data_IF_429868654844
#
_entry.id   IF_429868654844
#
_cell.length_a   1.000
_cell.length_b   1.000
_cell.length_c   1.000
_cell.angle_alpha   90.00
_cell.angle_beta   90.00
_cell.angle_gamma   90.00
#
_symmetry.space_group_name_H-M   'P 1'
#
loop_
_entity.id
_entity.type
_entity.pdbx_description
1 polymer ?
#
# COMPACT_ATOMS: atom_id res chain seq x y z
N UNK A 1 18.57 15.14 40.29
CA UNK A 1 18.38 14.90 39.05
C UNK A 1 17.13 15.24 38.71
N UNK A 2 16.86 16.05 37.80
CA UNK A 2 15.63 17.76 37.66
C UNK A 2 14.31 16.60 37.35
N UNK A 3 13.49 17.24 37.59
CA UNK A 3 11.83 16.50 36.60
C UNK A 3 12.19 16.87 35.41
N UNK A 4 11.91 17.30 35.00
CA UNK A 4 12.02 17.87 33.53
C UNK A 4 13.44 16.80 32.61
N UNK A 5 14.12 15.82 33.03
CA UNK A 5 15.47 15.53 32.39
C UNK A 5 14.42 13.98 32.87
N UNK A 6 13.90 13.57 33.92
CA UNK A 6 13.22 11.97 34.01
C UNK A 6 12.36 12.29 32.87
N UNK A 7 11.36 13.39 32.76
CA UNK A 7 10.20 12.86 31.72
C UNK A 7 10.61 13.32 30.24
N UNK A 8 11.52 13.52 30.23
CA UNK A 8 12.33 13.74 28.88
C UNK A 8 12.65 12.35 28.40
N UNK A 9 13.38 11.79 29.33
CA UNK A 9 13.73 9.77 29.04
C UNK A 9 12.93 9.40 28.82
N UNK A 10 11.92 9.53 29.80
CA UNK A 10 10.60 8.72 29.69
C UNK A 10 10.01 8.93 28.19
N UNK A 11 9.53 9.91 27.81
CA UNK A 11 9.12 10.64 26.06
C UNK A 11 9.85 10.03 25.58
N UNK A 12 11.66 9.94 25.31
CA UNK A 12 12.29 9.28 24.59
C UNK A 12 12.33 7.84 24.51
N UNK A 13 12.24 7.08 25.34
CA UNK A 13 12.08 5.26 25.27
C UNK A 13 10.62 5.09 24.85
N UNK A 14 9.75 6.23 25.12
CA UNK A 14 8.08 5.82 24.30
C UNK A 14 8.46 5.94 23.01
N UNK A 15 8.78 6.91 22.18
CA UNK A 15 9.30 7.49 21.15
C UNK A 15 9.66 6.25 20.53
N UNK A 16 10.90 5.71 20.84
CA UNK A 16 11.48 4.55 20.28
C UNK A 16 10.89 3.08 20.73
N UNK A 17 10.28 2.83 21.35
CA UNK A 17 9.11 2.19 21.31
C UNK A 17 8.30 2.09 20.15
N UNK A 18 7.36 3.35 19.76
CA UNK A 18 6.81 3.87 18.83
C UNK A 18 7.24 3.43 17.56
N UNK A 19 8.75 3.93 17.46
CA UNK A 19 9.70 3.45 15.97
C UNK A 19 9.52 2.28 15.82
N UNK A 20 10.18 1.44 16.99
CA UNK A 20 10.20 -0.08 16.92
C UNK A 20 8.86 -0.56 16.57
N UNK A 21 7.81 -0.18 17.18
CA UNK A 21 6.66 -0.77 16.77
C UNK A 21 5.98 -0.72 15.65
N UNK A 22 6.61 0.41 14.04
CA UNK A 22 6.47 0.72 12.98
C UNK A 22 7.37 0.19 12.66
N UNK A 23 8.38 0.04 12.92
CA UNK A 23 9.43 -1.27 12.16
C UNK A 23 9.31 -2.64 12.29
N UNK A 24 8.62 -3.16 12.73
CA UNK A 24 8.13 -4.39 12.90
C UNK A 24 6.74 -4.53 12.55
N UNK A 25 6.09 -3.59 12.10
CA UNK A 25 4.71 -3.66 11.52
C UNK A 25 5.04 -4.44 10.00
N UNK A 26 3.86 -5.26 9.69
CA UNK A 26 4.00 -6.10 8.55
C UNK A 26 4.43 -4.86 7.23
N UNK A 27 4.98 -5.03 6.33
CA UNK A 27 5.18 -4.54 4.94
C UNK A 27 4.57 -4.31 3.88
N UNK A 28 3.26 -5.12 3.95
CA UNK A 28 2.18 -5.41 3.05
C UNK A 28 1.43 -6.18 4.13
N UNK A 29 -0.09 -5.67 3.56
CA UNK A 29 -1.49 -5.95 3.70
C UNK A 29 -1.61 -6.77 2.58
N UNK A 30 -2.50 -7.98 2.99
CA UNK A 30 -2.60 -8.77 2.17
C UNK A 30 -4.09 -9.65 2.43
N UNK A 31 -4.61 -9.89 0.96
CA UNK A 31 -6.23 -10.56 0.88
C UNK A 31 -5.94 -11.67 1.40
N UNK A 32 -7.28 -12.11 2.10
CA UNK A 32 -7.46 -13.51 2.59
C UNK A 32 -7.64 -14.96 1.98
N UNK A 33 -7.09 -15.18 0.76
CA UNK A 33 -7.75 -16.04 0.02
C UNK A 33 -6.29 -16.65 -0.33
N UNK A 34 -6.06 -17.87 -0.73
CA UNK A 34 -4.77 -18.16 -1.25
C UNK A 34 -4.56 -17.78 -2.70
N UNK A 35 -3.34 -17.90 -2.97
CA UNK A 35 -2.78 -18.16 -4.50
C UNK A 35 -2.87 -19.67 -5.41
N UNK A 36 -3.46 -19.24 -6.28
CA UNK A 36 -3.75 -20.61 -7.07
C UNK A 36 -2.54 -20.85 -7.69
N UNK A 37 -1.87 -22.18 -8.31
CA UNK A 37 -1.05 -22.64 -9.36
C UNK A 37 -1.48 -21.95 -10.62
N UNK A 38 -2.17 -21.87 -11.24
CA UNK A 38 -3.04 -20.99 -12.43
C UNK A 38 -3.26 -19.47 -12.68
N UNK A 39 -3.32 -19.52 -11.22
CA UNK A 39 -3.22 -17.66 -11.27
C UNK A 39 -2.53 -16.52 -11.58
N UNK A 40 -3.19 -15.83 -12.18
CA UNK A 40 -1.90 -14.60 -13.16
C UNK A 40 -1.33 -13.92 -12.24
N UNK A 41 0.10 -13.52 -11.92
CA UNK A 41 0.11 -12.19 -11.16
C UNK A 41 0.36 -11.25 -12.18
N UNK A 42 -0.41 -9.91 -11.70
CA UNK A 42 -0.09 -8.88 -12.29
C UNK A 42 0.01 -7.85 -11.49
N UNK A 43 0.95 -6.74 -11.57
CA UNK A 43 1.22 -5.83 -11.35
C UNK A 43 0.00 -4.58 -11.86
N UNK A 44 -0.42 -4.09 -11.03
CA UNK A 44 -2.09 -3.27 -10.77
C UNK A 44 -1.49 -1.80 -10.20
N UNK A 45 -1.83 -0.26 -11.02
CA UNK A 45 -1.42 0.82 -11.27
C UNK A 45 -3.00 1.35 -11.12
N UNK A 46 -2.81 2.25 -9.63
CA UNK A 46 -4.36 2.56 -9.17
C UNK A 46 -4.61 3.96 -10.22
N UNK A 47 -5.44 4.17 -10.81
CA UNK A 47 -6.20 5.70 -12.15
C UNK A 47 -6.42 6.42 -10.92
N UNK A 48 -6.22 7.98 -10.76
CA UNK A 48 -6.77 8.49 -9.84
C UNK A 48 -8.73 8.72 -10.12
N UNK A 49 -9.00 7.83 -10.65
CA UNK A 49 -10.47 7.93 -10.80
C UNK A 49 -11.37 6.75 -10.49
N UNK A 50 -11.98 7.31 -9.27
CA UNK A 50 -12.93 6.23 -8.44
C UNK A 50 -13.89 5.05 -8.97
N UNK A 51 -13.30 4.95 -10.31
CA UNK A 51 -14.47 3.89 -10.86
C UNK A 51 -12.88 2.97 -11.93
N UNK A 52 -13.39 1.64 -12.40
CA UNK A 52 -12.61 0.78 -13.19
C UNK A 52 -13.07 1.50 -14.83
N UNK A 53 -11.96 1.11 -15.58
CA UNK A 53 -10.84 -0.20 -15.44
C UNK A 53 -9.43 0.66 -14.38
N UNK A 54 -8.71 -0.59 -14.20
CA UNK A 54 -7.20 0.09 -13.48
C UNK A 54 -6.28 -0.61 -14.61
N UNK A 55 -5.18 -0.33 -14.44
CA UNK A 55 -3.89 -0.48 -15.12
C UNK A 55 -2.91 -1.35 -14.90
N UNK A 56 -2.55 -2.19 -16.03
CA UNK A 56 -1.53 -3.39 -15.81
C UNK A 56 -0.21 -2.35 -16.79
N UNK A 57 0.96 -3.44 -16.34
CA UNK A 57 2.13 -2.85 -17.03
C UNK A 57 2.17 -3.56 -19.07
N UNK A 58 2.64 -2.61 -19.92
CA UNK A 58 2.48 -3.74 -20.91
C UNK A 58 3.22 -5.06 -21.09
N UNK A 59 4.13 -5.09 -20.24
CA UNK A 59 4.80 -6.21 -20.11
C UNK A 59 3.71 -7.42 -19.26
N UNK A 60 3.01 -7.14 -18.65
CA UNK A 60 2.07 -8.03 -17.75
C UNK A 60 0.93 -8.49 -18.90
N UNK A 61 0.28 -6.94 -20.00
CA UNK A 61 -0.24 -7.57 -20.95
C UNK A 61 0.08 -8.16 -21.62
N UNK A 62 1.37 -8.43 -22.09
CA UNK A 62 2.31 -9.53 -22.71
C UNK A 62 1.90 -11.02 -22.53
N UNK A 63 2.21 -11.03 -20.92
CA UNK A 63 1.71 -12.17 -20.55
C UNK A 63 0.61 -12.76 -19.84
N UNK A 64 -0.47 -11.90 -19.79
CA UNK A 64 -1.63 -12.16 -19.78
C UNK A 64 -2.45 -12.34 -21.23
N UNK A 65 -1.55 -11.75 -22.43
CA UNK A 65 -2.11 -11.96 -23.97
C UNK A 65 -1.62 -13.84 -24.02
N UNK A 66 -0.23 -13.80 -23.92
CA UNK A 66 0.23 -15.30 -23.93
C UNK A 66 -1.14 -16.48 -23.02
N UNK A 67 -1.22 -16.24 -21.74
CA UNK A 67 -2.03 -17.23 -20.84
C UNK A 67 -3.25 -17.34 -21.11
N UNK A 68 -3.71 -16.49 -22.27
CA UNK A 68 -5.31 -16.34 -22.11
C UNK A 68 -5.70 -16.28 -23.46
N UNK A 69 -4.30 -16.77 -24.83
CA UNK A 69 -4.49 -16.39 -25.82
C UNK A 69 -5.22 -17.69 -26.96
N UNK A 70 -6.06 -18.49 -26.06
CA UNK A 70 -6.95 -19.66 -26.29
C UNK A 70 -8.12 -19.47 -26.28
N UNK A 71 -8.65 -18.74 -24.85
CA UNK A 71 -9.68 -18.46 -24.41
C UNK A 71 -10.55 -16.98 -24.36
N UNK A 72 -9.37 -16.08 -24.54
CA UNK A 72 -10.01 -14.64 -24.61
C UNK A 72 -9.18 -13.66 -25.74
N UNK A 73 -8.83 -14.61 -26.81
CA UNK A 73 -8.11 -13.78 -28.11
C UNK A 73 -8.21 -12.09 -28.34
N UNK A 74 -9.41 -11.61 -28.03
CA UNK A 74 -9.39 -10.29 -27.90
C UNK A 74 -9.38 -9.10 -27.03
N UNK A 75 -8.33 -9.50 -25.57
CA UNK A 75 -8.09 -8.65 -24.75
C UNK A 75 -6.77 -8.01 -25.61
N UNK A 76 -6.80 -6.79 -25.61
CA UNK A 76 -5.79 -5.91 -26.17
C UNK A 76 -5.74 -4.30 -25.51
N UNK A 77 -6.15 -4.41 -23.79
CA UNK A 77 -6.07 -2.90 -23.23
C UNK A 77 -5.10 -3.29 -22.37
N UNK A 78 -4.25 -2.09 -22.23
CA UNK A 78 -3.46 -2.38 -20.91
C UNK A 78 -4.68 -2.13 -19.14
N UNK A 79 -6.06 -1.54 -19.71
CA UNK A 79 -6.99 -1.52 -18.92
C UNK A 79 -7.29 -3.16 -18.53
N UNK A 80 -7.98 -3.02 -17.19
CA UNK A 80 -8.13 -4.27 -16.58
C UNK A 80 -9.56 -3.96 -15.53
N UNK A 81 -10.18 -4.71 -15.33
CA UNK A 81 -11.28 -4.76 -13.95
C UNK A 81 -11.02 -6.03 -13.14
N UNK A 82 -11.51 -5.35 -11.98
CA UNK A 82 -11.12 -6.71 -11.25
C UNK A 82 -12.54 -7.00 -10.52
N UNK A 83 -13.01 -8.16 -10.07
CA UNK A 83 -14.23 -8.66 -9.89
C UNK A 83 -13.19 -9.60 -8.42
N UNK A 84 -14.42 -9.46 -7.01
CA UNK A 84 -14.40 -10.14 -5.98
C UNK A 84 -14.27 -9.19 -4.95
N UNK A 85 -13.12 -9.93 -4.35
CA UNK A 85 -12.57 -9.64 -2.77
C UNK A 85 -11.23 -8.62 -3.48
N UNK A 86 -11.32 -7.15 -3.49
CA UNK A 86 -9.90 -6.40 -3.98
C UNK A 86 -9.84 -5.37 -2.76
N UNK A 87 -8.50 -5.00 -3.03
CA UNK A 87 -7.94 -4.56 -1.89
C UNK A 87 -9.07 -2.91 -1.95
N UNK A 88 -10.01 -2.51 -2.76
CA UNK A 88 -10.98 -1.35 -2.99
C UNK A 88 -11.74 -1.43 -1.77
N UNK A 89 -12.60 -2.83 -1.29
CA UNK A 89 -13.00 -2.95 -0.49
C UNK A 89 -12.98 -2.71 1.01
N UNK A 90 -11.64 -2.59 1.20
CA UNK A 90 -11.39 -2.55 2.55
C UNK A 90 -10.45 -1.29 3.12
N UNK A 91 -10.79 -0.29 1.58
CA UNK A 91 -10.54 1.01 2.07
C UNK A 91 -11.26 2.02 1.43
N UNK A 92 -11.12 3.09 2.59
CA UNK A 92 -12.08 4.42 2.98
C UNK A 92 -12.34 5.08 0.90
N UNK A 93 -10.89 5.57 0.37
CA UNK A 93 -10.97 6.45 -0.91
C UNK A 93 -10.22 5.63 -1.87
N UNK A 94 -10.75 4.88 -2.81
CA UNK A 94 -9.71 3.75 -3.83
C UNK A 94 -8.08 4.44 -4.14
N UNK A 95 -8.52 6.16 -4.30
CA UNK A 95 -7.02 6.91 -4.85
C UNK A 95 -5.89 6.39 -3.42
N UNK A 96 -6.48 5.70 -2.42
CA UNK A 96 -5.48 5.67 -1.28
C UNK A 96 -4.29 4.65 -1.90
N UNK A 97 -5.21 3.42 -2.54
CA UNK A 97 -4.82 2.56 -3.56
C UNK A 97 -3.90 2.61 -4.05
N UNK A 98 -2.10 2.37 -4.14
CA UNK A 98 -1.17 2.97 -4.79
C UNK A 98 -1.03 1.92 -6.13
N UNK A 99 0.20 1.56 -6.22
CA UNK A 99 0.60 0.36 -6.76
C UNK A 99 0.39 -0.95 -5.85
N UNK A 100 -0.16 -2.13 -6.56
CA UNK A 100 -0.44 -3.31 -5.33
C UNK A 100 -0.76 -4.42 -6.62
N UNK A 101 0.17 -5.57 -5.73
CA UNK A 101 -0.23 -6.50 -6.75
C UNK A 101 -1.37 -7.50 -6.93
N UNK A 102 -1.96 -8.56 -7.67
CA UNK A 102 -2.95 -8.92 -7.98
C UNK A 102 -2.88 -10.14 -8.23
N UNK A 103 -3.28 -11.10 -8.12
CA UNK A 103 -3.34 -12.92 -8.34
C UNK A 103 -4.63 -13.09 -8.73
N UNK A 104 -5.01 -14.00 -10.03
CA UNK A 104 -6.38 -14.46 -10.25
C UNK A 104 -6.72 -14.89 -11.55
N UNK A 105 -7.79 -15.58 -11.69
CA UNK A 105 -8.37 -16.11 -13.26
C UNK A 105 -8.88 -14.99 -13.93
N UNK A 106 -9.09 -15.16 -14.80
CA UNK A 106 -9.53 -14.37 -15.57
C UNK A 106 -10.97 -14.88 -16.40
N UNK A 107 -11.94 -14.21 -16.21
CA UNK A 107 -13.40 -15.13 -15.91
C UNK A 107 -14.15 -14.63 -17.97
N UNK A 108 -14.03 -13.67 -18.11
CA UNK A 108 -14.09 -12.68 -19.27
C UNK A 108 -13.49 -11.31 -19.92
N UNK A 109 -14.36 -10.57 -20.56
CA UNK A 109 -13.87 -9.65 -21.07
C UNK A 109 -14.80 -8.66 -20.84
N UNK A 110 -14.73 -7.29 -20.87
CA UNK A 110 -15.52 -6.07 -20.51
C UNK A 110 -15.51 -5.31 -22.08
N UNK A 111 -16.05 -4.29 -21.97
CA UNK A 111 -16.34 -3.42 -22.79
C UNK A 111 -15.16 -2.37 -22.25
N UNK A 112 -13.65 -1.37 -23.79
CA UNK A 112 -13.45 -0.82 -23.64
C UNK A 112 -14.23 0.47 -23.91
N UNK A 113 -14.28 1.08 -22.83
CA UNK A 113 -15.40 2.69 -22.86
C UNK A 113 -14.59 3.59 -24.14
N UNK A 114 -13.52 4.19 -24.66
CA UNK A 114 -13.12 3.86 -25.59
C UNK A 114 -13.08 3.86 -27.11
N UNK A 115 -13.10 1.93 -27.21
CA UNK A 115 -13.33 1.49 -28.47
C UNK A 115 -14.27 0.84 -28.63
N UNK A 116 -15.21 1.18 -27.81
CA UNK A 116 -16.36 0.02 -27.50
C UNK A 116 -16.30 -0.81 -28.01
N UNK A 117 -14.87 -2.12 -28.24
CA UNK A 117 -15.16 -3.64 -28.39
C UNK A 117 -14.71 -4.02 -27.10
N UNK A 118 -14.97 -5.83 -26.78
CA UNK A 118 -14.59 -5.82 -25.45
C UNK A 118 -13.34 -6.46 -25.09
N UNK A 119 -12.60 -5.69 -24.96
CA UNK A 119 -11.08 -5.74 -24.55
C UNK A 119 -9.93 -5.28 -23.59
N UNK A 120 -11.00 -5.33 -22.56
CA UNK A 120 -10.65 -5.56 -21.73
C UNK A 120 -10.37 -6.44 -20.30
N UNK A 121 -9.56 -6.80 -20.17
CA UNK A 121 -10.16 -8.52 -18.89
C UNK A 121 -10.69 -8.43 -17.94
N UNK A 122 -11.16 -9.09 -17.49
CA UNK A 122 -11.88 -8.92 -15.99
C UNK A 122 -11.32 -10.29 -15.07
N UNK A 123 -10.68 -10.06 -14.38
CA UNK A 123 -9.90 -10.75 -13.35
C UNK A 123 -10.51 -10.68 -12.23
N UNK A 124 -11.40 -12.31 -11.96
CA UNK A 124 -11.53 -12.36 -10.49
C UNK A 124 -10.34 -12.52 -9.76
N UNK A 125 -10.18 -11.68 -8.62
CA UNK A 125 -8.88 -11.77 -7.55
C UNK A 125 -9.28 -13.07 -6.72
N UNK A 126 -8.07 -13.77 -6.47
CA UNK A 126 -7.84 -14.84 -5.70
C UNK A 126 -7.18 -14.08 -4.49
N UNK A 127 -5.64 -13.07 -5.22
CA UNK A 127 -4.97 -13.06 -3.53
C UNK A 127 -4.70 -11.24 -4.02
N UNK A 128 -4.32 -10.66 -3.40
CA UNK A 128 -3.44 -9.00 -3.20
C UNK A 128 -2.89 -8.63 -2.67
N UNK A 129 -1.41 -8.26 -2.81
CA UNK A 129 -1.01 -7.64 -1.43
C UNK A 129 -0.39 -6.11 -2.39
N UNK A 130 -0.76 -5.01 -0.90
CA UNK A 130 -0.25 -4.14 -1.14
C UNK A 130 0.20 -3.27 -0.47
N UNK A 131 1.60 -2.63 -0.63
CA UNK A 131 2.70 -1.86 0.45
C UNK A 131 1.62 -1.06 2.24
N UNK A 132 2.04 -1.49 2.61
CA UNK A 132 1.30 -1.23 4.43
C UNK A 132 1.64 0.39 4.45
N UNK A 133 2.53 0.55 4.16
CA UNK A 133 3.55 1.77 3.75
C UNK A 133 2.23 3.40 3.10
N UNK A 134 1.43 2.45 2.43
CA UNK A 134 0.41 3.37 2.18
C UNK A 134 -0.39 3.77 2.77
N UNK A 135 -0.72 2.59 3.29
CA UNK A 135 -2.28 2.91 3.89
C UNK A 135 -1.90 2.91 5.36
N UNK A 136 -0.85 3.18 6.04
CA UNK A 136 -0.61 3.92 7.04
C UNK A 136 -0.06 5.48 7.27
N UNK A 137 0.09 6.05 5.77
CA UNK A 137 0.58 7.30 5.45
C UNK A 137 -0.90 8.49 5.21
N UNK A 138 -1.70 7.53 4.16
CA UNK A 138 -2.30 7.89 3.83
C UNK A 138 -3.99 7.79 4.01
N UNK A 139 -4.29 6.64 4.52
CA UNK A 139 -5.53 6.30 5.08
C UNK A 139 -5.55 6.37 6.71
N UNK A 140 -4.62 6.07 7.35
CA UNK A 140 -4.82 5.95 9.10
C UNK A 140 -5.08 7.49 9.19
N UNK A 141 -5.55 8.61 9.10
CA UNK A 141 -5.45 9.25 9.76
C UNK A 141 -5.06 10.14 11.19
N UNK A 142 -4.66 8.90 11.73
CA UNK A 142 -4.63 8.94 13.36
C UNK A 142 -2.61 8.42 13.43
N UNK A 143 -2.47 7.60 12.57
CA UNK A 143 -1.19 7.34 12.63
C UNK A 143 -0.19 8.58 11.55
N UNK A 144 -0.69 9.15 11.02
CA UNK A 144 -0.22 10.21 10.08
C UNK A 144 0.30 11.24 11.19
N UNK A 145 -1.08 11.69 11.54
CA UNK A 145 -1.16 12.85 12.92
C UNK A 145 -0.33 12.61 13.90
N UNK A 146 0.04 11.33 14.63
CA UNK A 146 0.51 11.05 15.17
C UNK A 146 2.04 11.30 14.96
N UNK A 147 2.76 11.04 13.77
CA UNK A 147 3.87 10.80 13.20
C UNK A 147 4.30 12.76 13.17
N UNK A 148 3.69 13.24 12.62
CA UNK A 148 3.61 14.62 12.30
C UNK A 148 3.79 15.36 13.68
N UNK A 149 3.21 15.13 14.25
CA UNK A 149 2.98 15.71 15.83
C UNK A 149 4.50 15.17 16.76
N UNK A 150 4.36 14.04 17.05
CA UNK A 150 5.32 13.64 17.11
C UNK A 150 6.98 13.10 17.30
N UNK A 151 7.49 13.02 15.71
CA UNK A 151 8.68 13.96 15.43
C UNK A 151 9.22 15.03 15.67
N UNK A 152 8.56 15.96 15.48
CA UNK A 152 9.28 17.33 15.99
C UNK A 152 9.46 17.55 17.54
N UNK A 153 8.29 16.57 18.34
CA UNK A 153 8.99 16.86 19.59
C UNK A 153 9.85 16.03 19.93
N UNK A 154 10.33 14.67 19.79
CA UNK A 154 11.22 13.72 19.92
C UNK A 154 12.73 14.50 19.33
N UNK A 155 12.82 15.28 18.28
CA UNK A 155 14.01 15.79 17.78
C UNK A 155 14.53 16.87 18.63
N UNK A 156 13.37 17.73 19.58
CA UNK A 156 13.65 19.06 20.52
C UNK A 156 14.28 18.16 21.23
N UNK A 157 13.20 17.14 22.04
CA UNK A 157 13.88 16.04 23.05
C UNK A 157 15.16 15.66 23.04
N UNK A 158 15.36 15.55 21.82
CA UNK A 158 16.91 14.94 21.32
C UNK A 158 18.09 15.61 21.33
N UNK A 159 17.66 17.00 21.03
CA UNK A 159 18.64 18.16 21.08
C UNK A 159 18.81 18.63 22.54
N UNK A 160 17.67 18.97 23.48
CA UNK A 160 18.16 19.01 24.58
C UNK A 160 18.74 18.27 25.53
N UNK A 161 18.60 16.92 25.05
CA UNK A 161 19.37 15.77 25.81
C UNK A 161 21.07 15.80 25.82
N UNK A 162 21.24 15.68 24.47
CA UNK A 162 22.64 16.04 23.98
C UNK A 162 22.87 17.70 24.28
N UNK A 163 22.50 18.58 24.69
CA UNK A 163 22.97 20.33 24.71
C UNK A 163 23.04 19.74 26.85
N UNK A 164 22.15 18.94 26.91
CA UNK A 164 22.00 19.18 28.42
C UNK A 164 23.37 17.86 29.55
N UNK A 165 23.77 17.08 28.71
CA UNK A 165 24.32 15.72 28.73
C UNK A 165 25.98 16.38 28.61
N UNK A 166 26.06 17.61 27.65
CA UNK A 166 27.24 18.23 27.26
C UNK A 166 28.06 19.24 28.70
N UNK A 167 26.91 19.71 28.93
CA UNK A 167 26.58 20.77 30.52
C UNK A 167 27.33 19.86 31.53
N UNK A 168 26.94 18.72 31.32
CA UNK A 168 27.40 18.04 32.49
C UNK A 168 28.80 17.25 33.05
N UNK A 169 29.59 17.26 31.77
CA UNK A 169 30.36 16.98 31.51
C UNK A 169 31.51 17.80 31.63
N UNK A 170 31.18 18.95 31.29
CA UNK A 170 32.27 20.29 31.46
C UNK A 170 32.16 20.95 32.82
N UNK A 171 31.41 20.49 34.22
CA UNK A 171 31.82 20.62 35.74
C UNK A 171 32.50 19.60 35.88
#
# INVERSE_FOLDING_TARGET
MNKLEKFSKVFVMFFILYVILLIFSPSRIVGRSAIQKDDIKLHVYAQATTGAPQKISKSDLAILKEKIKDTYPNVKSTDIELEGDTPFLHVDDPASIGEFTVYGKIIGTTLNETSRENTVAVLKVSYWDMPMIRYLFYEDSIVRLSLIILLPIFFVALCIFCLCSKKRDRR
#
